data_IF_750589453156
#
_entry.id   IF_750589453156
#
_cell.length_a   1.000
_cell.length_b   1.000
_cell.length_c   1.000
_cell.angle_alpha   90.00
_cell.angle_beta   90.00
_cell.angle_gamma   90.00
#
_symmetry.space_group_name_H-M   'P 1'
#
loop_
_entity.id
_entity.type
_entity.pdbx_description
1 polymer ?
#
# COMPACT_ATOMS: atom_id res chain seq x y z
N UNK A 1 -13.48 -9.95 20.44
CA UNK A 1 -12.44 -8.95 19.60
C UNK A 1 -12.29 -8.59 18.48
N UNK A 2 -13.07 -7.97 17.80
CA UNK A 2 -13.75 -7.90 16.00
C UNK A 2 -12.46 -7.09 15.56
N UNK A 3 -11.96 -6.45 15.66
CA UNK A 3 -11.06 -5.72 15.02
C UNK A 3 -9.33 -4.61 16.17
N UNK A 4 -8.57 -4.59 15.49
CA UNK A 4 -7.14 -4.38 15.99
C UNK A 4 -6.96 -3.37 15.66
N UNK A 5 -6.60 -2.52 16.54
CA UNK A 5 -6.67 -1.15 15.70
C UNK A 5 -4.72 -0.43 15.90
N UNK A 6 -4.31 -0.77 14.79
CA UNK A 6 -2.90 0.04 14.53
C UNK A 6 -2.54 1.36 13.77
N UNK A 7 -3.66 1.85 14.16
CA UNK A 7 -3.54 3.39 12.83
C UNK A 7 -2.24 4.12 13.35
N UNK A 8 -1.45 4.37 12.27
CA UNK A 8 -0.62 4.64 12.19
C UNK A 8 -0.27 6.08 11.30
N UNK A 9 0.46 6.80 11.82
CA UNK A 9 0.31 8.30 11.15
C UNK A 9 0.94 8.17 10.03
N UNK A 10 1.79 7.60 9.21
CA UNK A 10 2.61 7.38 8.01
C UNK A 10 1.04 7.08 6.97
N UNK A 11 0.22 5.66 7.63
CA UNK A 11 -0.63 5.41 6.18
C UNK A 11 -1.82 6.75 6.23
N UNK A 12 -2.36 7.80 7.39
CA UNK A 12 -3.20 8.45 7.62
C UNK A 12 -2.98 9.54 6.16
N UNK A 13 -1.56 9.48 6.39
CA UNK A 13 -0.72 11.12 4.84
C UNK A 13 -1.38 9.62 3.58
N UNK A 14 -1.73 8.78 3.47
CA UNK A 14 -2.19 8.29 2.07
C UNK A 14 -3.24 8.07 1.59
N UNK A 15 -4.09 8.96 2.63
CA UNK A 15 -5.90 8.65 2.00
C UNK A 15 -6.46 7.08 1.72
N UNK A 16 -5.44 6.49 2.33
CA UNK A 16 -5.97 4.90 2.33
C UNK A 16 -6.48 4.70 4.09
N UNK A 17 -7.31 4.75 4.28
CA UNK A 17 -8.20 4.64 5.55
C UNK A 17 -7.37 3.68 6.29
N UNK A 18 -6.74 3.27 7.18
CA UNK A 18 -5.86 2.64 8.22
C UNK A 18 -7.72 1.82 8.93
N UNK A 19 -7.59 0.93 8.32
CA UNK A 19 -9.01 0.02 8.63
C UNK A 19 -8.60 -0.36 9.59
N UNK A 20 -8.75 -1.19 10.92
CA UNK A 20 -8.40 -1.79 12.06
C UNK A 20 -8.90 -2.53 11.53
N UNK A 21 -7.52 -3.95 11.97
CA UNK A 21 -7.50 -5.29 11.44
C UNK A 21 -8.77 -5.75 11.22
N UNK A 22 -9.62 -6.42 10.71
CA UNK A 22 -10.93 -7.67 10.36
C UNK A 22 -10.59 -9.23 10.75
N UNK A 23 -10.67 -9.11 12.36
CA UNK A 23 -10.54 -10.47 12.92
C UNK A 23 -11.70 -11.72 12.28
N UNK A 24 -13.16 -11.35 11.47
CA UNK A 24 -13.63 -12.51 10.50
C UNK A 24 -13.50 -12.81 9.53
N UNK A 25 -12.07 -12.40 8.58
CA UNK A 25 -11.74 -13.01 7.71
C UNK A 25 -11.37 -14.52 7.95
N UNK A 26 -11.62 -15.31 6.70
CA UNK A 26 -11.57 -16.50 6.26
C UNK A 26 -10.03 -16.83 6.28
N UNK A 27 -8.91 -15.87 5.69
CA UNK A 27 -7.51 -16.23 4.83
C UNK A 27 -6.69 -14.65 5.57
N UNK A 28 -5.59 -14.97 5.96
CA UNK A 28 -5.03 -13.77 6.36
C UNK A 28 -3.82 -13.85 5.64
N UNK A 29 -3.69 -12.82 4.77
CA UNK A 29 -2.13 -13.26 4.15
C UNK A 29 -0.95 -11.88 4.88
N UNK A 30 -0.04 -11.85 5.09
CA UNK A 30 0.92 -10.97 5.45
C UNK A 30 1.96 -10.65 4.77
N UNK A 31 2.46 -9.55 4.13
CA UNK A 31 2.75 -9.30 2.51
C UNK A 31 3.99 -8.47 3.72
N UNK A 32 5.25 -8.95 3.22
CA UNK A 32 6.55 -8.01 3.76
C UNK A 32 6.87 -7.53 2.10
N UNK A 33 7.33 -6.25 1.63
CA UNK A 33 7.60 -5.86 0.50
C UNK A 33 8.87 -5.01 0.76
N UNK A 34 10.04 -5.72 0.44
CA UNK A 34 11.47 -5.34 0.71
C UNK A 34 11.65 -5.78 1.64
N UNK A 35 13.19 -5.40 2.55
CA UNK A 35 13.58 -6.23 3.42
C UNK A 35 14.38 -5.25 4.34
N UNK A 36 13.30 -4.13 4.50
CA UNK A 36 13.65 -3.28 5.62
C UNK A 36 13.62 -3.90 7.24
N UNK A 37 14.52 -3.50 8.41
CA UNK A 37 13.72 -4.55 9.84
C UNK A 37 12.67 -4.08 9.86
N UNK A 38 12.12 -2.45 10.12
CA UNK A 38 11.04 -2.26 10.11
C UNK A 38 10.14 -2.78 9.43
N UNK A 39 9.51 -3.26 8.36
CA UNK A 39 8.92 -3.99 7.54
C UNK A 39 9.01 -5.90 7.87
N UNK A 40 10.23 -5.89 8.42
CA UNK A 40 9.66 -7.29 8.90
C UNK A 40 9.52 -7.44 10.11
N UNK A 41 9.75 -6.22 11.55
CA UNK A 41 8.84 -6.49 12.77
C UNK A 41 7.76 -5.99 12.80
N UNK A 42 6.97 -5.31 11.63
CA UNK A 42 5.70 -5.22 11.52
C UNK A 42 4.96 -6.23 11.35
N UNK A 43 5.56 -6.69 10.11
CA UNK A 43 4.75 -8.27 9.80
C UNK A 43 4.89 -9.51 10.36
N UNK A 44 5.85 -9.44 11.63
CA UNK A 44 5.84 -9.91 12.36
C UNK A 44 5.21 -10.02 14.12
N UNK A 45 5.28 -8.59 14.25
CA UNK A 45 3.78 -8.17 14.97
C UNK A 45 2.44 -8.64 14.89
N UNK A 46 2.07 -8.34 13.21
CA UNK A 46 0.62 -8.72 13.17
C UNK A 46 0.85 -10.43 12.82
N UNK A 47 1.67 -10.78 12.40
CA UNK A 47 1.62 -12.71 12.87
C UNK A 47 1.25 -13.28 14.16
N UNK A 48 1.72 -12.32 15.26
CA UNK A 48 1.84 -12.49 16.94
C UNK A 48 0.15 -12.10 17.23
N UNK A 49 0.02 -11.30 16.37
CA UNK A 49 -1.30 -10.48 17.03
C UNK A 49 -2.51 -11.50 16.65
N UNK A 50 -2.10 -11.89 15.08
CA UNK A 50 -3.10 -12.93 14.53
C UNK A 50 -3.00 -14.08 15.12
N UNK A 51 -2.17 -15.17 15.44
CA UNK A 51 -1.68 -16.02 16.37
C UNK A 51 -2.76 -15.99 17.57
N UNK A 52 -2.49 -14.87 18.79
CA UNK A 52 -3.21 -14.32 19.55
C UNK A 52 -4.49 -14.85 19.92
N UNK A 53 -4.74 -14.31 18.58
CA UNK A 53 -6.18 -14.25 18.06
C UNK A 53 -6.96 -15.67 17.30
N UNK A 54 -6.04 -16.85 17.31
CA UNK A 54 -6.32 -18.27 16.85
C UNK A 54 -6.66 -17.77 15.78
N UNK A 55 -5.97 -17.16 14.54
CA UNK A 55 -5.91 -17.01 13.01
C UNK A 55 -4.40 -17.48 12.31
N UNK A 56 -4.97 -18.59 11.51
CA UNK A 56 -3.97 -18.91 10.88
C UNK A 56 -3.24 -18.01 9.91
N UNK A 57 -2.04 -17.68 9.38
CA UNK A 57 -1.49 -16.43 8.69
C UNK A 57 -0.52 -17.31 7.62
N UNK A 58 -0.58 -16.74 6.40
CA UNK A 58 0.35 -17.01 5.11
C UNK A 58 1.47 -16.09 4.87
N UNK A 59 2.80 -15.95 5.26
CA UNK A 59 3.38 -15.09 5.06
C UNK A 59 4.17 -15.06 4.04
N UNK A 60 4.44 -14.31 3.28
CA UNK A 60 5.23 -13.56 1.35
C UNK A 60 6.25 -12.85 2.32
N UNK A 61 7.24 -12.69 1.40
CA UNK A 61 8.51 -11.31 1.36
C UNK A 61 8.06 -11.68 -0.34
N UNK A 62 8.18 -10.47 -0.63
CA UNK A 62 8.03 -9.86 -2.29
C UNK A 62 9.30 -8.66 -2.51
N UNK A 63 10.01 -8.86 -3.59
CA UNK A 63 10.70 -7.77 -3.76
C UNK A 63 9.81 -5.93 -4.32
N UNK A 64 8.91 -6.54 -4.65
CA UNK A 64 8.15 -5.37 -4.56
C UNK A 64 6.72 -5.26 -5.18
N UNK A 65 5.67 -4.54 -5.53
CA UNK A 65 4.56 -4.65 -5.10
C UNK A 65 3.65 -5.70 -6.61
N UNK A 66 4.20 -5.55 -7.33
CA UNK A 66 3.65 -6.33 -8.69
C UNK A 66 3.44 -7.96 -8.31
N UNK A 67 4.34 -8.38 -7.23
CA UNK A 67 3.96 -9.63 -6.95
C UNK A 67 2.57 -10.16 -6.23
N UNK A 68 1.89 -9.31 -5.98
CA UNK A 68 0.84 -9.27 -4.67
C UNK A 68 -0.19 -9.92 -5.71
N UNK A 69 -0.55 -9.55 -7.36
CA UNK A 69 -1.56 -10.25 -7.98
C UNK A 69 -1.68 -11.49 -7.85
N UNK A 70 -0.21 -12.28 -8.04
CA UNK A 70 -0.22 -14.39 -8.10
C UNK A 70 -0.66 -14.45 -6.80
N UNK A 71 -0.56 -13.72 -5.60
CA UNK A 71 -1.29 -13.77 -4.59
C UNK A 71 -2.48 -14.13 -4.14
N UNK A 72 -3.42 -12.64 -4.76
CA UNK A 72 -4.73 -12.43 -4.85
C UNK A 72 -5.50 -13.71 -5.56
N UNK A 73 -4.87 -13.79 -6.73
CA UNK A 73 -5.04 -14.87 -7.51
C UNK A 73 -5.25 -16.57 -6.86
N UNK A 74 -4.60 -16.55 -5.92
CA UNK A 74 -4.58 -18.05 -5.40
C UNK A 74 -5.24 -18.18 -4.33
N UNK A 75 -5.46 -16.90 -3.70
CA UNK A 75 -6.84 -16.35 -2.61
C UNK A 75 -8.20 -16.65 -2.78
N UNK A 76 -8.65 -16.89 -1.51
CA UNK A 76 -10.43 -17.10 -1.29
C UNK A 76 -11.36 -16.25 -0.88
N UNK A 77 -12.23 -16.34 -1.27
CA UNK A 77 -12.99 -15.21 -0.19
C UNK A 77 -13.05 -15.21 0.56
N UNK A 78 -13.12 -13.45 1.88
CA UNK A 78 -13.36 -13.10 3.06
C UNK A 78 -11.31 -13.47 3.12
N UNK A 79 -10.62 -13.18 2.24
CA UNK A 79 -8.87 -12.53 2.50
C UNK A 79 -8.63 -11.55 2.93
N UNK A 80 -7.90 -11.25 3.91
CA UNK A 80 -7.57 -9.75 4.45
C UNK A 80 -5.67 -10.01 3.94
N UNK A 81 -5.68 -9.02 3.52
CA UNK A 81 -4.38 -8.64 3.05
C UNK A 81 -4.07 -7.51 3.25
N UNK A 82 -2.60 -7.58 4.22
CA UNK A 82 -1.65 -6.90 5.36
C UNK A 82 -0.33 -6.67 4.46
N UNK A 83 -0.09 -5.43 4.30
CA UNK A 83 1.29 -5.36 3.73
C UNK A 83 2.23 -3.93 3.89
N UNK A 84 2.89 -4.49 4.55
CA UNK A 84 4.16 -3.90 4.82
C UNK A 84 4.91 -3.82 3.93
N UNK A 85 6.22 -1.96 3.81
CA UNK A 85 6.33 -1.61 2.80
C UNK A 85 6.94 -0.25 2.67
N UNK A 86 8.07 0.12 1.95
CA UNK A 86 8.21 1.33 1.51
C UNK A 86 6.73 1.97 0.75
N UNK A 87 6.64 3.49 0.61
CA UNK A 87 5.55 3.93 -0.34
C UNK A 87 5.32 3.31 -1.20
N UNK A 88 6.39 3.83 -2.15
CA UNK A 88 5.82 3.64 -3.55
C UNK A 88 6.08 1.98 -4.06
N UNK A 89 6.40 1.07 -3.20
CA UNK A 89 6.17 -0.21 -3.45
C UNK A 89 4.97 -0.96 -2.50
N UNK A 90 3.96 -0.31 -1.49
CA UNK A 90 2.91 -0.33 -0.80
C UNK A 90 1.92 -0.33 -2.09
N UNK A 91 1.91 1.26 -2.26
CA UNK A 91 1.01 1.74 -3.17
C UNK A 91 1.13 1.37 -4.74
N UNK A 92 1.94 0.87 -5.22
CA UNK A 92 2.00 -0.78 -6.21
C UNK A 92 1.53 -1.66 -6.08
N UNK A 93 1.87 -1.92 -4.99
CA UNK A 93 0.48 -3.22 -4.21
C UNK A 93 -0.90 -2.99 -3.89
N UNK A 94 -1.18 -2.07 -3.37
CA UNK A 94 -2.46 -1.29 -3.53
C UNK A 94 -3.20 -1.33 -4.70
N UNK A 95 -3.03 -0.66 -5.48
CA UNK A 95 -3.33 -0.50 -7.01
C UNK A 95 -3.22 -1.94 -7.86
N UNK A 96 -2.87 -2.63 -7.43
CA UNK A 96 -2.69 -4.09 -7.74
C UNK A 96 -3.41 -4.70 -7.20
N UNK A 97 -4.03 -5.02 -5.76
CA UNK A 97 -5.24 -4.96 -5.41
C UNK A 97 -6.37 -4.64 -5.59
N UNK A 98 -6.61 -3.18 -5.75
CA UNK A 98 -7.98 -2.81 -6.44
C UNK A 98 -8.19 -2.89 -8.03
N UNK A 99 -7.55 -3.32 -8.38
CA UNK A 99 -7.52 -3.75 -10.02
C UNK A 99 -8.02 -4.86 -10.08
N UNK A 100 -7.77 -6.12 -9.18
CA UNK A 100 -8.32 -7.02 -8.81
C UNK A 100 -9.39 -7.38 -7.81
N UNK A 101 -9.71 -6.24 -7.61
CA UNK A 101 -11.23 -5.87 -7.08
C UNK A 101 -11.60 -6.37 -5.16
N UNK A 102 -9.91 -6.08 -5.08
CA UNK A 102 -9.83 -5.90 -3.39
C UNK A 102 -10.06 -5.20 -2.45
N UNK A 103 -11.61 -5.17 -1.99
CA UNK A 103 -12.25 -3.81 -1.37
C UNK A 103 -11.08 -2.82 -0.27
N UNK A 104 -11.64 -1.57 0.37
CA UNK A 104 -10.60 -1.22 1.48
C UNK A 104 -10.92 -1.87 2.62
N UNK A 105 -12.08 -2.68 3.00
CA UNK A 105 -11.66 -3.40 3.96
C UNK A 105 -11.50 -4.71 4.17
N UNK A 106 -10.79 -5.07 3.16
CA UNK A 106 -10.02 -6.24 2.85
C UNK A 106 -8.44 -5.80 3.11
N UNK A 107 -7.86 -4.45 2.60
CA UNK A 107 -6.84 -4.45 2.76
C UNK A 107 -6.38 -3.56 3.83
N UNK A 108 -5.20 -4.21 4.57
CA UNK A 108 -4.54 -3.08 5.64
C UNK A 108 -2.98 -2.95 4.92
N UNK A 109 -2.51 -2.02 5.61
CA UNK A 109 -1.06 -1.98 4.78
C UNK A 109 -0.50 -0.82 5.86
N UNK A 110 0.64 -1.08 5.78
CA UNK A 110 1.64 -0.27 6.87
C UNK A 110 2.82 0.48 6.27
N UNK A 111 3.22 1.64 6.25
CA UNK A 111 4.56 2.67 5.47
C UNK A 111 5.55 2.62 6.23
N UNK A 112 6.37 2.30 5.96
CA UNK A 112 8.03 2.27 6.71
C UNK A 112 8.52 3.55 6.31
N UNK A 113 8.68 4.13 5.43
CA UNK A 113 9.05 5.61 4.91
C UNK A 113 8.67 5.75 3.64
N UNK A 114 8.85 7.71 2.89
CA UNK A 114 8.21 7.94 2.71
C UNK A 114 9.36 8.86 1.66
N UNK A 115 10.43 7.85 1.18
CA UNK A 115 11.33 8.40 -0.03
C UNK A 115 11.20 8.59 -1.14
N UNK A 116 10.32 7.78 -1.79
CA UNK A 116 9.94 7.57 -3.36
C UNK A 116 8.25 7.52 -3.08
N UNK A 117 7.97 8.22 -4.31
CA UNK A 117 6.83 7.89 -4.48
C UNK A 117 6.02 7.96 -5.88
N UNK A 118 5.14 7.32 -6.07
CA UNK A 118 4.71 7.25 -7.51
C UNK A 118 3.53 8.70 -7.67
N UNK A 119 3.25 9.35 -8.85
CA UNK A 119 3.51 10.60 -9.42
C UNK A 119 2.14 10.37 -10.27
N UNK A 120 1.13 10.68 -10.88
CA UNK A 120 0.70 10.73 -11.74
C UNK A 120 0.68 11.80 -12.61
N UNK A 121 0.78 11.85 -13.87
CA UNK A 121 0.63 13.35 -14.73
C UNK A 121 -0.74 13.33 -15.15
N UNK A 122 -1.13 14.37 -14.80
CA UNK A 122 -2.91 14.46 -15.67
C UNK A 122 -3.13 14.87 -17.01
N UNK A 123 -1.67 15.46 -17.56
CA UNK A 123 -1.62 16.33 -19.16
C UNK A 123 -1.07 14.56 -19.65
N UNK A 124 -0.66 13.58 -20.02
CA UNK A 124 -0.15 12.55 -20.57
C UNK A 124 -0.41 10.84 -20.26
N UNK A 125 -0.94 11.21 -18.72
CA UNK A 125 -1.22 9.77 -18.28
C UNK A 125 0.25 8.77 -17.81
N UNK A 126 0.69 9.72 -17.64
CA UNK A 126 2.17 9.04 -17.21
C UNK A 126 2.60 9.10 -16.04
N UNK A 127 2.78 7.93 -15.43
CA UNK A 127 3.69 7.28 -13.88
C UNK A 127 4.42 7.51 -13.51
N UNK A 128 5.04 8.26 -12.63
CA UNK A 128 6.19 9.09 -12.40
C UNK A 128 6.60 8.59 -11.06
N UNK A 129 8.07 7.26 -11.11
CA UNK A 129 8.53 7.62 -9.67
C UNK A 129 9.25 8.32 -9.53
N UNK A 130 9.12 8.89 -8.75
CA UNK A 130 10.10 10.20 -8.30
C UNK A 130 10.78 10.35 -6.49
N UNK A 131 11.93 10.73 -5.94
CA UNK A 131 12.01 11.16 -4.80
C UNK A 131 12.05 12.36 -4.82
N UNK A 132 10.31 12.57 -4.01
CA UNK A 132 9.57 13.74 -3.53
C UNK A 132 8.78 13.48 -2.83
N UNK A 133 7.97 14.62 -2.23
CA UNK A 133 6.94 14.95 -1.22
C UNK A 133 5.92 15.54 -1.66
N UNK A 134 4.95 15.55 -1.49
CA UNK A 134 3.75 16.75 -1.62
C UNK A 134 4.47 17.89 -1.51
N UNK A 135 4.12 18.71 -2.21
CA UNK A 135 4.11 20.46 -2.48
C UNK A 135 5.64 20.33 -3.04
N UNK A 136 6.08 19.44 -3.27
CA UNK A 136 6.94 19.60 -4.38
C UNK A 136 7.19 19.53 -5.78
N UNK A 137 7.60 20.24 -6.68
CA UNK A 137 7.72 20.00 -8.12
C UNK A 137 8.58 19.12 -8.91
N UNK A 138 7.88 18.23 -9.92
CA UNK A 138 8.61 17.67 -10.60
C UNK A 138 8.58 17.24 -11.61
N UNK A 139 9.60 16.94 -12.32
CA UNK A 139 9.49 17.38 -14.41
C UNK A 139 8.73 16.23 -14.67
N UNK A 140 7.86 15.87 -15.77
CA UNK A 140 7.28 14.73 -16.10
C UNK A 140 8.08 14.31 -17.16
N UNK A 141 8.68 13.07 -16.53
CA UNK A 141 9.28 12.06 -17.73
C UNK A 141 8.73 11.71 -19.40
N UNK A 142 7.25 11.87 -19.32
CA UNK A 142 6.47 11.57 -20.35
C UNK A 142 5.87 12.62 -21.07
N UNK A 143 5.86 13.79 -20.79
CA UNK A 143 5.70 15.46 -21.25
C UNK A 143 6.38 16.67 -21.19
N UNK A 144 7.26 16.04 -19.95
CA UNK A 144 8.67 16.81 -19.50
C UNK A 144 7.82 18.62 -19.58
N UNK A 145 6.90 18.71 -18.79
CA UNK A 145 5.96 19.45 -18.33
C UNK A 145 6.17 19.64 -16.48
N UNK A 146 6.71 20.58 -15.78
CA UNK A 146 6.33 20.51 -14.14
C UNK A 146 4.98 20.24 -13.73
N UNK A 147 5.19 19.53 -12.86
CA UNK A 147 3.80 19.01 -11.59
C UNK A 147 4.32 19.64 -10.67
N UNK A 148 3.24 20.24 -10.09
CA UNK A 148 2.81 20.30 -8.21
C UNK A 148 2.74 19.13 -7.70
N UNK A 149 3.29 18.48 -7.25
CA UNK A 149 2.67 17.33 -6.30
C UNK A 149 1.76 17.82 -5.26
N UNK A 150 0.43 17.01 -5.41
CA UNK A 150 -0.63 17.25 -4.19
C UNK A 150 -0.91 16.21 -3.61
N UNK A 151 -1.26 17.11 -2.11
CA UNK A 151 -1.05 15.93 -1.22
C UNK A 151 -2.22 14.97 -0.82
N UNK A 152 -2.66 14.63 -2.11
CA UNK A 152 -3.67 13.75 -2.14
C UNK A 152 -3.46 12.63 -3.63
N UNK A 153 -4.10 11.64 -2.98
CA UNK A 153 -3.30 10.48 -3.64
C UNK A 153 -4.86 10.06 -4.56
N UNK A 154 -4.60 9.26 -5.85
CA UNK A 154 -6.09 8.47 -6.30
C UNK A 154 -6.49 7.50 -5.81
N UNK A 155 -7.85 7.14 -5.59
CA UNK A 155 -8.37 6.25 -4.64
C UNK A 155 -8.44 4.95 -5.58
N UNK A 156 -8.28 5.31 -6.67
CA UNK A 156 -8.17 4.37 -7.79
C UNK A 156 -7.11 3.61 -8.47
N UNK A 157 -5.95 4.47 -8.36
CA UNK A 157 -4.47 4.40 -9.20
C UNK A 157 -3.82 4.30 -7.86
N UNK A 158 -3.89 4.65 -6.58
CA UNK A 158 -2.61 4.78 -6.14
C UNK A 158 -1.58 5.39 -6.24
N UNK A 159 -2.05 6.55 -6.53
CA UNK A 159 -0.82 7.13 -7.02
C UNK A 159 -1.30 8.80 -6.34
N UNK A 160 -0.55 9.78 -5.98
CA UNK A 160 -0.59 11.03 -6.16
C UNK A 160 -1.12 11.54 -6.99
N UNK A 161 -2.10 12.49 -6.82
CA UNK A 161 -1.89 13.49 -7.85
C UNK A 161 -1.35 14.40 -8.07
N UNK A 162 -1.18 15.22 -9.46
CA UNK A 162 -0.09 16.58 -9.56
C UNK A 162 -1.15 17.41 -10.40
N UNK A 163 -0.83 18.54 -10.57
CA UNK A 163 -1.50 20.10 -11.52
C UNK A 163 -0.51 20.21 -12.05
N UNK A 164 -0.43 20.42 -13.35
CA UNK A 164 0.81 21.26 -14.38
C UNK A 164 1.04 22.79 -13.43
N UNK A 165 2.06 22.92 -13.25
CA UNK A 165 2.54 24.36 -12.51
C UNK A 165 2.61 25.46 -13.48
#
# INVERSE_FOLDING_TARGET
MTSIDDSDIATAQVGITAASMDLSGRQYLLIAIGDAPSVTAKVEKWARDLDSAHRAVALHSLPDGAGVAHLIDTSTVGVRIMIAGAEYEVMQAVAVAREAGILPCELFIHISHVDVINVFCPHCDTAIRATARPDHTIECSGCARDLLVRPHTSSHRAMYLASVA
#
